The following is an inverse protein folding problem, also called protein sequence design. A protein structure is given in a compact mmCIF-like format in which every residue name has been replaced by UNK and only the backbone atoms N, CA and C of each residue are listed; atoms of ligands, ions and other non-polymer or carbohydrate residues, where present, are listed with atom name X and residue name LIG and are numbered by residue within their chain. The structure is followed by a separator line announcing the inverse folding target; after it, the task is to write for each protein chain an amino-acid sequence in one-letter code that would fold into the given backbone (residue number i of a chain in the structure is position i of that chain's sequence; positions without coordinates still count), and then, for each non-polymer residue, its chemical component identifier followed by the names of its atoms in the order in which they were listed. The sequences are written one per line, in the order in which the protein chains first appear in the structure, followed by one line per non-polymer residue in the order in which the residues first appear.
data_IF_659750767167
#
_entry.id   IF_659750767167
#
_cell.length_a   1.000
_cell.length_b   1.000
_cell.length_c   1.000
_cell.angle_alpha   90.00
_cell.angle_beta   90.00
_cell.angle_gamma   90.00
#
_symmetry.space_group_name_H-M   'P 1'
#
loop_
_entity.id
_entity.type
_entity.pdbx_description
1 polymer ?
#
# COMPACT_ATOMS: atom_id res chain seq x y z
N UNK A 1 -1.71 -11.45 14.81
CA UNK A 1 -2.97 -11.06 14.06
C UNK A 1 -2.51 -9.89 12.77
N UNK A 2 -1.74 -8.78 13.62
CA UNK A 2 -1.25 -7.31 12.42
C UNK A 2 -1.07 -7.94 11.29
N UNK A 3 -0.22 -8.70 10.73
CA UNK A 3 -0.30 -9.30 9.38
C UNK A 3 -1.08 -10.14 8.63
N UNK A 4 -2.23 -10.53 9.29
CA UNK A 4 -3.07 -11.67 8.79
C UNK A 4 -4.26 -10.41 7.81
N UNK A 5 -4.43 -9.19 8.35
CA UNK A 5 -5.41 -8.05 7.70
C UNK A 5 -4.50 -7.66 6.23
N UNK A 6 -3.06 -8.13 5.83
CA UNK A 6 -2.80 -8.17 4.38
C UNK A 6 -3.49 -9.12 3.69
N UNK A 7 -3.90 -10.08 4.26
CA UNK A 7 -4.73 -11.01 3.37
C UNK A 7 -6.36 -10.96 3.09
N UNK A 8 -7.24 -9.52 3.93
CA UNK A 8 -8.19 -9.18 3.87
C UNK A 8 -8.33 -7.77 2.62
N UNK A 9 -9.51 -7.87 2.02
CA UNK A 9 -9.62 -6.56 1.33
C UNK A 9 -9.40 -5.23 2.14
N UNK A 10 -8.61 -4.59 0.92
CA UNK A 10 -8.11 -3.43 1.97
C UNK A 10 -8.86 -2.32 1.55
N UNK A 11 -10.21 -1.94 0.94
CA UNK A 11 -11.41 -1.07 1.48
C UNK A 11 -11.44 -0.90 2.79
N UNK A 12 -11.66 0.53 2.85
CA UNK A 12 -11.42 0.81 4.43
C UNK A 12 -12.75 0.78 5.08
N UNK A 13 -13.76 1.30 4.19
CA UNK A 13 -15.38 0.89 4.12
C UNK A 13 -15.85 -0.84 4.93
N UNK A 14 -15.23 -1.43 4.02
CA UNK A 14 -15.79 -2.75 3.73
C UNK A 14 -15.16 -3.26 5.12
N UNK A 15 -13.74 -3.12 5.84
CA UNK A 15 -13.05 -3.42 6.66
C UNK A 15 -14.25 -2.94 8.05
N UNK A 16 -14.74 -2.27 7.96
CA UNK A 16 -15.80 -1.59 9.29
C UNK A 16 -16.84 -1.65 9.16
N UNK A 17 -17.45 -2.07 8.35
CA UNK A 17 -18.73 -2.66 7.84
C UNK A 17 -18.50 -3.95 8.22
N UNK A 18 -17.60 -5.10 7.93
CA UNK A 18 -17.67 -6.36 8.14
C UNK A 18 -17.50 -6.68 9.81
N UNK A 19 -16.58 -5.72 10.31
CA UNK A 19 -16.50 -5.87 11.84
C UNK A 19 -15.29 -6.26 11.63
N UNK A 20 -14.19 -6.51 10.55
CA UNK A 20 -12.75 -7.03 10.38
C UNK A 20 -11.68 -5.56 11.18
N UNK A 21 -11.84 -4.71 11.06
CA UNK A 21 -11.75 -3.73 12.10
C UNK A 21 -11.40 -3.67 13.45
N UNK A 22 -13.02 -4.50 13.78
CA UNK A 22 -13.02 -4.13 15.25
C UNK A 22 -12.43 -5.45 15.87
N UNK A 23 -12.58 -6.60 14.92
CA UNK A 23 -11.57 -7.65 15.80
C UNK A 23 -10.01 -7.50 15.72
N UNK A 24 -9.44 -6.68 14.44
CA UNK A 24 -8.43 -6.34 15.24
C UNK A 24 -8.14 -4.90 16.36
N UNK A 25 -8.99 -4.66 16.78
CA UNK A 25 -9.27 -3.51 18.13
C UNK A 25 -9.18 -3.87 19.01
N UNK A 26 -9.87 -4.69 19.33
CA UNK A 26 -10.64 -5.83 20.67
C UNK A 26 -9.10 -6.64 20.51
N UNK A 27 -8.53 -7.44 19.59
CA UNK A 27 -7.73 -8.15 19.83
C UNK A 27 -6.25 -7.76 20.22
N UNK A 28 -6.00 -6.29 19.96
CA UNK A 28 -4.87 -5.51 20.68
C UNK A 28 -4.94 -4.91 21.61
N UNK A 29 -5.97 -4.52 21.66
CA UNK A 29 -6.85 -3.77 23.46
C UNK A 29 -6.25 -4.71 24.51
N UNK A 30 -6.80 -6.13 23.77
CA UNK A 30 -6.53 -7.33 25.00
C UNK A 30 -5.22 -7.69 25.38
N UNK A 31 -4.30 -7.97 24.17
CA UNK A 31 -3.26 -8.30 24.19
C UNK A 31 -1.65 -7.33 24.15
N UNK A 32 -2.38 -5.95 24.02
CA UNK A 32 -0.79 -4.93 23.76
C UNK A 32 -1.54 -4.08 24.55
N UNK A 33 -2.55 -3.77 25.01
CA UNK A 33 -2.96 -2.64 25.69
C UNK A 33 -2.72 -1.65 25.02
N UNK A 34 -3.42 -1.39 23.75
CA UNK A 34 -2.98 -0.25 22.78
C UNK A 34 -4.42 -0.11 22.30
N UNK A 35 -5.07 0.92 21.94
CA UNK A 35 -6.49 1.30 20.95
C UNK A 35 -5.95 1.60 19.69
N UNK A 36 -6.63 0.91 18.51
CA UNK A 36 -6.28 0.81 17.13
C UNK A 36 -7.02 1.99 16.76
N UNK A 37 -5.98 2.81 16.15
CA UNK A 37 -7.27 4.16 15.23
C UNK A 37 -7.48 3.86 14.17
N UNK A 38 -6.15 3.23 12.77
CA UNK A 38 -6.64 3.40 12.10
C UNK A 38 -5.26 1.96 11.20
N UNK A 39 -6.01 1.35 10.45
CA UNK A 39 -5.35 0.57 9.62
C UNK A 39 -5.09 1.36 7.86
N UNK A 40 -3.85 2.28 7.81
CA UNK A 40 -3.89 2.88 6.03
C UNK A 40 -3.28 1.68 5.58
N UNK A 41 -3.81 1.27 4.53
CA UNK A 41 -3.78 1.04 3.13
C UNK A 41 -2.60 1.45 2.61
N UNK A 42 -1.50 0.96 1.92
CA UNK A 42 -0.34 1.62 1.16
C UNK A 42 -1.11 1.33 -0.45
N UNK A 43 -1.85 1.59 -1.21
CA UNK A 43 -2.47 1.43 -2.14
C UNK A 43 -3.41 0.04 -2.42
N UNK A 44 -4.13 0.15 -3.42
CA UNK A 44 -4.89 -1.25 -3.93
C UNK A 44 -3.98 -2.37 -4.38
N UNK A 45 -3.12 -2.31 -4.57
CA UNK A 45 -1.40 -2.95 -4.94
C UNK A 45 -0.38 -2.58 -4.52
N UNK A 46 0.25 -3.05 -3.30
CA UNK A 46 1.20 -2.03 -2.61
C UNK A 46 2.94 -2.75 -3.20
N UNK A 47 2.58 -4.22 -3.33
CA UNK A 47 4.05 -5.21 -3.57
C UNK A 47 4.45 -5.53 -4.83
N UNK A 48 6.10 -5.42 -5.10
CA UNK A 48 6.52 -6.08 -6.20
C UNK A 48 8.10 -6.54 -6.00
N UNK A 49 8.73 -6.81 -6.84
CA UNK A 49 10.21 -7.40 -6.45
C UNK A 49 10.60 -6.41 -7.52
N UNK A 50 12.05 -5.69 -7.30
CA UNK A 50 13.27 -4.88 -7.78
C UNK A 50 13.93 -5.77 -7.91
N UNK A 51 14.47 -5.84 -9.38
CA UNK A 51 15.75 -7.00 -9.20
C UNK A 51 17.01 -6.17 -10.10
N UNK A 52 18.01 -6.73 -10.47
CA UNK A 52 19.46 -6.14 -10.96
C UNK A 52 19.27 -6.64 -12.63
N UNK A 53 18.55 -7.88 -12.75
CA UNK A 53 18.55 -7.96 -13.74
C UNK A 53 17.14 -8.37 -14.28
N UNK A 54 16.52 -8.25 -15.46
CA UNK A 54 15.27 -9.01 -15.84
C UNK A 54 14.69 -10.35 -15.23
N UNK A 55 13.32 -10.65 -14.75
CA UNK A 55 12.97 -11.18 -14.06
C UNK A 55 12.56 -12.62 -15.44
N UNK A 56 12.98 -13.97 -14.57
CA UNK A 56 12.89 -15.06 -15.98
C UNK A 56 11.69 -15.35 -16.35
N UNK A 57 10.65 -15.48 -17.37
CA UNK A 57 9.46 -15.67 -17.92
C UNK A 57 9.06 -16.86 -18.18
N UNK A 58 10.01 -18.09 -17.25
CA UNK A 58 10.01 -19.32 -16.92
C UNK A 58 9.50 -19.33 -15.62
N UNK A 59 8.66 -19.92 -15.66
CA UNK A 59 8.20 -20.31 -13.90
C UNK A 59 9.23 -22.00 -13.32
N UNK A 60 9.83 -21.48 -12.09
CA UNK A 60 9.85 -20.20 -11.24
C UNK A 60 11.03 -18.89 -11.88
N UNK A 61 9.88 -18.04 -11.54
CA UNK A 61 11.00 -16.78 -11.88
C UNK A 61 11.57 -16.21 -11.53
N UNK A 62 11.79 -16.62 -10.13
CA UNK A 62 12.95 -16.36 -9.40
C UNK A 62 13.98 -17.23 -9.04
N UNK A 63 13.72 -18.39 -9.91
CA UNK A 63 14.88 -19.43 -9.76
C UNK A 63 16.11 -19.30 -9.86
N UNK A 64 16.47 -19.52 -8.35
CA UNK A 64 18.06 -19.19 -7.89
C UNK A 64 18.48 -17.31 -7.32
N UNK A 65 17.80 -17.05 -7.82
CA UNK A 65 17.62 -15.65 -6.98
C UNK A 65 18.12 -15.13 -5.41
N UNK A 66 18.90 -14.57 -4.95
CA UNK A 66 19.07 -14.12 -3.64
C UNK A 66 18.07 -13.22 -3.72
N UNK A 67 16.62 -12.93 -2.88
CA UNK A 67 15.95 -11.97 -3.02
C UNK A 67 16.04 -11.79 -1.46
N UNK A 68 16.16 -10.05 -1.15
CA UNK A 68 15.88 -9.35 0.26
C UNK A 68 14.62 -9.67 0.24
N UNK A 69 14.28 -10.01 1.26
CA UNK A 69 13.07 -9.84 1.85
C UNK A 69 12.79 -9.67 3.41
N UNK A 70 11.28 -9.10 4.00
CA UNK A 70 10.86 -8.96 4.97
C UNK A 70 9.90 -10.91 5.29
N UNK A 71 9.45 -11.11 6.70
CA UNK A 71 8.34 -12.12 6.63
C UNK A 71 7.43 -12.37 5.64
N UNK A 72 6.93 -11.28 5.60
CA UNK A 72 5.50 -11.32 5.05
C UNK A 72 5.50 -11.78 3.32
N UNK A 73 6.91 -11.84 2.64
CA UNK A 73 7.31 -11.86 1.50
C UNK A 73 8.20 -13.66 0.97
N UNK A 74 8.69 -14.43 2.56
CA UNK A 74 9.60 -15.25 2.70
C UNK A 74 9.28 -16.56 1.92
N UNK A 75 7.54 -17.20 2.29
CA UNK A 75 7.10 -18.13 1.58
C UNK A 75 7.02 -17.75 0.20
N UNK A 76 6.46 -16.90 -0.10
CA UNK A 76 6.14 -16.39 -1.37
C UNK A 76 7.71 -16.24 -2.19
N UNK A 77 8.51 -15.57 -1.78
CA UNK A 77 9.37 -15.56 -2.49
C UNK A 77 10.08 -17.27 -3.02
N UNK A 78 10.18 -18.40 -2.27
CA UNK A 78 10.34 -19.69 -1.76
C UNK A 78 9.96 -20.11 -3.24
N UNK A 79 8.36 -19.90 -3.40
CA UNK A 79 7.33 -20.44 -4.07
C UNK A 79 7.51 -19.83 -5.22
N UNK A 80 8.39 -18.80 -5.93
CA UNK A 80 8.45 -17.97 -6.91
C UNK A 80 10.07 -18.65 -6.94
N UNK A 81 10.93 -19.56 -6.51
CA UNK A 81 11.88 -20.18 -6.66
C UNK A 81 13.12 -19.82 -5.92
N UNK A 82 13.22 -18.63 -5.56
CA UNK A 82 13.88 -17.61 -5.05
C UNK A 82 14.45 -17.72 -4.04
N UNK A 83 15.36 -17.79 -3.47
CA UNK A 83 16.23 -17.82 -2.42
C UNK A 83 15.91 -16.23 -1.10
N UNK A 84 14.92 -16.39 -0.34
CA UNK A 84 14.97 -15.23 -0.07
C UNK A 84 15.82 -14.84 1.35
N UNK A 85 16.07 -13.92 1.77
CA UNK A 85 17.32 -13.15 2.59
C UNK A 85 16.62 -11.70 3.63
N UNK A 86 16.68 -12.12 4.95
CA UNK A 86 16.05 -11.71 5.51
C UNK A 86 16.81 -10.46 6.34
N UNK A 87 16.72 -9.67 5.79
CA UNK A 87 17.38 -8.24 6.16
C UNK A 87 16.10 -6.71 6.49
N UNK A 88 16.49 -6.25 7.21
CA UNK A 88 15.59 -5.17 7.30
C UNK A 88 15.87 -4.06 6.40
N UNK A 89 15.14 -3.14 6.74
CA UNK A 89 14.93 -1.69 5.44
C UNK A 89 15.90 -1.11 4.94
N UNK A 90 16.57 -0.67 6.43
CA UNK A 90 17.78 0.16 6.23
C UNK A 90 18.45 -0.47 5.72
N UNK A 91 18.83 -1.53 5.90
CA UNK A 91 20.39 -2.00 5.47
C UNK A 91 20.15 -2.78 4.10
N UNK A 92 18.84 -2.53 3.18
CA UNK A 92 18.90 -3.37 1.47
C UNK A 92 20.01 -2.64 1.08
N UNK A 93 19.96 -1.23 1.14
CA UNK A 93 20.73 -0.68 -0.11
C UNK A 93 22.17 -1.03 -0.14
N UNK A 94 22.47 -1.17 1.36
CA UNK A 94 24.07 -1.52 1.90
C UNK A 94 23.94 -2.95 1.06
N UNK A 95 23.29 -4.11 1.61
CA UNK A 95 23.10 -5.51 1.19
C UNK A 95 22.47 -5.31 -0.32
N UNK A 96 22.25 -4.48 -1.38
CA UNK A 96 21.97 -4.35 -2.55
C UNK A 96 23.29 -4.25 -3.06
N UNK A 97 24.21 -2.99 -2.97
CA UNK A 97 25.12 -2.58 -3.10
C UNK A 97 26.19 -3.46 -3.26
N UNK A 98 26.32 -4.16 -1.26
CA UNK A 98 27.85 -5.40 -2.04
C UNK A 98 27.23 -6.49 -2.67
N UNK A 99 26.02 -6.43 -3.77
CA UNK A 99 25.84 -7.61 -4.36
C UNK A 99 25.74 -8.80 -3.44
N UNK A 100 24.98 -8.69 -1.74
CA UNK A 100 25.00 -10.09 -1.47
C UNK A 100 23.49 -10.42 -1.62
N UNK A 101 22.45 -9.53 -2.34
CA UNK A 101 21.39 -9.97 -2.83
C UNK A 101 20.77 -9.45 -4.31
N UNK A 102 20.26 -10.23 -5.41
CA UNK A 102 19.87 -9.63 -6.89
C UNK A 102 18.93 -8.72 -6.65
N UNK A 103 18.25 -8.99 -5.69
CA UNK A 103 16.74 -7.98 -5.88
C UNK A 103 16.88 -7.77 -4.50
N UNK A 104 15.05 -7.37 -4.02
CA UNK A 104 14.46 -7.39 -3.10
C UNK A 104 12.84 -7.40 -3.12
N UNK A 105 11.93 -7.93 -2.71
CA UNK A 105 10.50 -7.68 -2.31
C UNK A 105 10.40 -6.57 -1.61
N UNK A 106 9.75 -5.22 -2.31
CA UNK A 106 10.00 -3.92 -1.83
C UNK A 106 8.31 -3.12 -1.92
N UNK A 107 7.85 -2.14 -1.29
CA UNK A 107 6.73 -1.76 -1.81
C UNK A 107 6.76 -0.87 -3.47
N UNK A 108 5.49 -0.41 -3.54
CA UNK A 108 5.26 0.16 -4.83
C UNK A 108 5.67 1.59 -5.00
N UNK A 109 5.95 1.89 -3.69
CA UNK A 109 6.73 3.49 -3.14
C UNK A 109 8.04 3.20 -2.37
N UNK A 110 8.70 4.38 -2.02
CA UNK A 110 9.70 4.32 -1.44
C UNK A 110 10.31 4.18 -2.06
N UNK A 111 10.96 3.89 -3.21
CA UNK A 111 12.28 3.09 -3.72
C UNK A 111 13.31 4.52 -3.84
N UNK A 112 12.51 5.62 -4.95
CA UNK A 112 13.31 6.70 -4.76
C UNK A 112 13.63 7.61 -3.53
N UNK A 113 12.58 6.97 -2.52
CA UNK A 113 13.92 8.03 -0.89
C UNK A 113 14.85 7.01 -0.41
N UNK A 114 14.59 5.75 -0.87
CA UNK A 114 16.12 4.50 -0.78
C UNK A 114 16.78 5.03 -1.48
N UNK A 115 17.13 5.68 -2.59
CA UNK A 115 17.79 5.62 -3.87
C UNK A 115 18.17 3.87 -4.40
N UNK A 116 17.26 3.26 -3.97
CA UNK A 116 17.39 1.89 -4.99
C UNK A 116 17.57 1.51 -6.29
N UNK A 117 17.12 2.83 -6.74
CA UNK A 117 17.27 2.57 -8.33
C UNK A 117 18.63 2.76 -8.67
N UNK A 118 19.47 2.93 -7.66
CA UNK A 118 20.73 3.21 -7.71
C UNK A 118 21.72 1.66 -8.14
N UNK A 119 21.12 0.73 -7.41
CA UNK A 119 21.75 -0.36 -7.38
C UNK A 119 20.56 -1.69 -7.76
N UNK A 120 19.37 -1.44 -8.32
CA UNK A 120 18.53 -2.29 -9.11
C UNK A 120 17.77 -1.55 -10.38
N UNK A 121 17.78 -1.95 -11.45
CA UNK A 121 17.45 -1.78 -12.86
C UNK A 121 16.09 -2.19 -13.82
N UNK A 122 15.25 -3.18 -12.70
CA UNK A 122 14.23 -3.91 -13.11
C UNK A 122 13.06 -3.72 -12.39
N UNK A 123 11.85 -2.99 -12.37
CA UNK A 123 10.63 -3.23 -11.31
C UNK A 123 9.65 -4.61 -12.51
N UNK A 124 9.50 -5.41 -11.67
CA UNK A 124 9.11 -7.00 -11.83
C UNK A 124 7.14 -6.27 -12.12
N UNK A 125 6.57 -7.31 -12.96
CA UNK A 125 5.14 -6.99 -13.03
C UNK A 125 4.39 -8.34 -13.23
N UNK A 126 3.53 -8.35 -12.60
CA UNK A 126 2.10 -7.62 -11.93
C UNK A 126 2.97 -7.18 -10.86
N UNK A 127 2.19 -5.79 -10.26
CA UNK A 127 2.13 -5.79 -8.97
C UNK A 127 1.11 -6.46 -8.33
N UNK A 128 1.30 -6.82 -6.96
CA UNK A 128 0.76 -7.82 -6.07
C UNK A 128 0.45 -7.38 -4.79
N UNK A 129 -0.19 -8.05 -3.38
CA UNK A 129 -0.57 -8.02 -2.70
C UNK A 129 -0.98 -6.62 -1.45
N UNK A 130 -1.28 -6.11 -0.71
CA UNK A 130 -1.82 -5.47 0.13
C UNK A 130 -1.27 -4.95 1.52
N UNK A 131 -0.26 -4.31 1.64
CA UNK A 131 0.13 -3.89 2.97
C UNK A 131 -0.53 -2.88 3.79
N UNK A 132 -0.33 -2.77 4.96
CA UNK A 132 -0.93 -1.65 5.50
C UNK A 132 -0.40 -0.99 6.46
N UNK A 133 0.07 -0.02 7.73
CA UNK A 133 0.18 0.37 8.55
C UNK A 133 -1.01 0.45 9.66
N UNK A 134 -0.81 0.20 10.56
CA UNK A 134 -1.72 0.29 12.26
C UNK A 134 -1.17 1.72 12.42
N UNK A 135 -1.99 2.38 13.16
CA UNK A 135 -1.95 3.33 13.57
C UNK A 135 -2.86 3.49 14.86
N UNK A 136 -1.84 3.43 16.32
CA UNK A 136 -2.52 2.84 17.48
C UNK A 136 -1.98 3.57 18.45
N UNK A 137 -2.54 3.91 19.61
CA UNK A 137 -2.11 4.64 21.13
C UNK A 137 -2.53 3.79 22.06
N UNK A 138 -1.60 4.38 23.10
CA UNK A 138 -1.83 4.15 24.03
C UNK A 138 -3.40 3.64 24.62
N UNK A 139 -3.68 2.75 25.54
CA UNK A 139 -5.41 2.06 25.69
C UNK A 139 -5.54 3.13 26.99
N UNK A 140 -3.99 3.37 28.01
CA UNK A 140 -4.76 4.02 29.19
C UNK A 140 -4.71 5.42 28.82
N UNK A 141 -3.77 5.90 27.82
CA UNK A 141 -3.84 7.34 27.66
C UNK A 141 -5.44 7.64 26.55
N UNK A 142 -5.57 6.73 25.97
CA UNK A 142 -6.95 6.89 25.26
C UNK A 142 -8.11 6.73 26.34
N UNK A 143 -8.53 6.35 27.05
CA UNK A 143 -9.59 5.98 27.65
C UNK A 143 -9.56 6.88 28.63
N UNK A 144 -8.42 7.22 29.49
CA UNK A 144 -8.30 7.67 31.14
C UNK A 144 -7.78 9.65 31.04
N UNK A 145 -7.21 9.40 29.77
CA UNK A 145 -6.63 10.82 29.33
C UNK A 145 -7.89 12.36 28.57
N UNK A 146 -8.41 11.52 27.67
CA UNK A 146 -8.93 11.99 26.80
C UNK A 146 -10.76 11.74 27.12
N UNK A 147 -11.10 13.23 26.81
CA UNK A 147 -12.37 13.57 26.85
C UNK A 147 -13.43 12.51 25.72
N UNK A 148 -15.10 11.84 25.77
CA UNK A 148 -15.34 11.70 25.11
C UNK A 148 -15.32 12.42 23.61
N UNK A 149 -15.55 13.82 23.35
CA UNK A 149 -15.29 14.32 22.29
C UNK A 149 -13.87 14.48 21.45
N UNK A 150 -13.08 14.52 22.14
CA UNK A 150 -12.01 13.93 22.01
C UNK A 150 -11.41 12.32 21.40
N UNK A 151 -11.52 11.55 22.02
CA UNK A 151 -11.86 9.88 21.63
C UNK A 151 -12.56 10.07 20.26
N UNK A 152 -13.78 10.41 19.92
CA UNK A 152 -14.63 10.78 18.84
C UNK A 152 -13.75 11.26 17.58
N UNK A 153 -13.17 12.32 17.98
CA UNK A 153 -12.49 13.15 17.03
C UNK A 153 -10.95 12.63 16.49
N UNK A 154 -10.54 11.92 17.43
CA UNK A 154 -9.10 10.97 17.00
C UNK A 154 -10.13 9.66 15.93
N UNK A 155 -11.01 8.78 16.56
CA UNK A 155 -11.41 7.90 15.89
C UNK A 155 -11.79 8.18 13.99
N UNK A 156 -12.42 9.68 14.33
CA UNK A 156 -12.86 9.93 12.89
C UNK A 156 -12.04 10.65 12.22
N UNK A 157 -10.79 10.93 12.32
CA UNK A 157 -9.40 11.31 11.75
C UNK A 157 -9.12 9.89 11.53
N UNK A 158 -9.07 8.88 12.19
CA UNK A 158 -8.52 7.74 12.08
C UNK A 158 -9.04 7.39 10.58
N UNK A 159 -10.33 7.29 11.00
CA UNK A 159 -11.03 6.76 9.32
C UNK A 159 -11.20 7.66 8.52
N UNK A 160 -11.03 8.97 8.52
CA UNK A 160 -10.54 9.36 7.19
C UNK A 160 -9.46 9.45 6.67
N UNK A 161 -7.98 9.29 7.47
CA UNK A 161 -6.94 8.46 7.04
C UNK A 161 -6.64 7.38 6.25
N UNK A 162 -7.86 6.60 6.95
CA UNK A 162 -7.47 5.13 6.01
C UNK A 162 -8.21 5.37 4.38
N UNK A 163 -9.63 6.32 4.39
CA UNK A 163 -10.23 6.49 3.11
C UNK A 163 -8.79 7.26 2.20
N UNK A 164 -8.66 8.28 2.97
CA UNK A 164 -7.41 9.50 1.88
C UNK A 164 -6.09 8.97 1.55
N UNK A 165 -5.94 7.57 2.54
CA UNK A 165 -4.37 6.88 1.74
C UNK A 165 -4.57 5.75 0.67
N UNK A 166 -5.44 5.22 0.82
CA UNK A 166 -5.50 4.33 -0.38
C UNK A 166 -5.88 4.90 -1.80
N UNK A 167 -6.25 6.18 -2.03
CA UNK A 167 -6.07 6.92 -3.42
C UNK A 167 -4.64 7.57 -3.59
N UNK A 168 -4.43 8.54 -2.63
CA UNK A 168 -2.82 9.33 -2.25
C UNK A 168 -2.03 8.32 -2.47
N UNK A 169 -2.06 6.96 -2.16
CA UNK A 169 -0.71 5.59 -2.06
C UNK A 169 -0.99 5.42 -3.79
N UNK A 170 -2.28 5.00 -4.31
CA UNK A 170 -2.13 4.60 -5.66
C UNK A 170 -1.59 5.99 -6.88
N UNK A 171 -2.20 7.10 -6.34
CA UNK A 171 -1.41 8.07 -7.14
C UNK A 171 0.03 8.13 -6.64
N UNK A 172 0.56 7.84 -5.78
CA UNK A 172 1.99 8.17 -5.37
C UNK A 172 2.77 6.65 -6.07
N UNK A 173 2.27 5.78 -5.93
CA UNK A 173 2.67 4.43 -7.00
C UNK A 173 2.78 4.59 -8.61
N UNK A 174 2.11 5.66 -9.04
CA UNK A 174 1.91 6.12 -10.69
C UNK A 174 2.79 6.82 -10.48
N UNK A 175 2.87 8.19 -9.67
CA UNK A 175 4.18 9.09 -10.07
C UNK A 175 5.61 8.70 -9.52
N UNK A 176 5.57 7.48 -8.94
CA UNK A 176 7.07 6.85 -8.79
C UNK A 176 7.01 6.09 -9.38
N UNK A 177 6.37 5.06 -10.22
CA UNK A 177 6.81 4.84 -11.41
C UNK A 177 7.54 5.67 -12.70
N UNK A 178 6.43 6.56 -12.76
CA UNK A 178 6.88 7.10 -14.31
C UNK A 178 8.30 7.92 -13.77
N UNK A 179 8.52 8.30 -12.60
CA UNK A 179 9.94 9.13 -12.07
C UNK A 179 10.69 7.84 -12.64
N UNK A 180 10.88 6.89 -11.73
CA UNK A 180 11.36 5.55 -11.87
C UNK A 180 11.91 4.97 -13.03
N UNK A 181 11.39 5.35 -14.03
CA UNK A 181 11.48 5.08 -15.62
C UNK A 181 12.17 6.53 -16.69
N UNK A 182 11.91 7.51 -15.60
CA UNK A 182 13.28 8.70 -15.95
C UNK A 182 14.45 8.26 -15.55
N UNK A 183 14.69 7.93 -14.32
CA UNK A 183 15.72 7.17 -13.73
C UNK A 183 16.92 6.08 -14.38
N UNK A 184 16.04 5.59 -15.73
CA UNK A 184 16.23 4.39 -16.35
C UNK A 184 16.23 3.20 -15.83
N UNK A 185 15.03 2.79 -15.03
CA UNK A 185 14.65 1.56 -14.49
C UNK A 185 13.94 1.00 -15.71
N UNK A 186 13.73 0.19 -15.43
CA UNK A 186 12.48 -0.58 -16.81
C UNK A 186 11.73 -1.87 -16.24
N UNK A 187 11.08 -1.76 -17.23
CA UNK A 187 9.81 -2.93 -16.51
C UNK A 187 9.92 -4.41 -17.03
N UNK A 188 10.00 -5.22 -16.37
CA UNK A 188 9.85 -6.85 -16.81
C UNK A 188 9.02 -7.68 -16.15
N UNK A 189 8.10 -8.22 -16.95
CA UNK A 189 6.96 -9.33 -16.20
C UNK A 189 7.61 -10.89 -16.26
N UNK A 190 6.86 -11.26 -15.00
CA UNK A 190 6.61 -12.60 -14.62
C UNK A 190 5.92 -13.18 -15.73
N UNK A 191 6.37 -15.13 -16.02
CA UNK A 191 5.84 -15.77 -16.91
C UNK A 191 4.25 -16.01 -16.41
N UNK A 192 3.35 -15.47 -17.41
CA UNK A 192 1.90 -15.80 -17.23
C UNK A 192 1.53 -16.53 -16.01
N UNK A 193 2.30 -18.20 -16.08
CA UNK A 193 1.99 -19.28 -14.74
C UNK A 193 2.67 -18.07 -13.09
N UNK A 194 3.65 -17.76 -12.85
CA UNK A 194 3.91 -16.76 -11.84
C UNK A 194 2.66 -15.54 -11.44
N UNK A 195 2.71 -15.25 -12.69
CA UNK A 195 1.70 -13.54 -12.70
C UNK A 195 0.55 -14.32 -12.52
N UNK A 196 -0.10 -14.81 -12.96
CA UNK A 196 -1.69 -15.06 -12.70
C UNK A 196 -1.67 -16.00 -10.89
N UNK A 197 -0.58 -16.11 -10.69
CA UNK A 197 -0.60 -17.15 -9.06
C UNK A 197 -0.16 -15.49 -7.89
N UNK A 198 0.13 -14.56 -8.08
CA UNK A 198 1.08 -13.66 -7.27
C UNK A 198 -0.01 -13.47 -5.77
N UNK A 199 -1.15 -12.79 -5.84
CA UNK A 199 -1.92 -12.69 -4.98
C UNK A 199 -2.65 -13.84 -4.04
N UNK A 200 -3.22 -15.26 -4.92
CA UNK A 200 -2.93 -16.13 -4.14
C UNK A 200 -2.06 -16.52 -3.38
N UNK A 201 -1.06 -16.76 -4.03
CA UNK A 201 0.29 -16.72 -2.69
C UNK A 201 0.75 -15.90 -1.86
N UNK A 202 0.47 -14.75 -2.44
CA UNK A 202 0.63 -13.46 -0.91
C UNK A 202 -0.63 -14.07 0.00
N UNK A 203 -2.13 -14.04 -0.27
CA UNK A 203 -2.96 -13.86 0.35
C UNK A 203 -2.78 -15.66 1.34
N UNK A 204 -1.97 -16.85 0.51
CA UNK A 204 -1.85 -17.96 1.61
C UNK A 204 -0.82 -17.73 2.26
N UNK A 205 0.68 -16.91 1.92
CA UNK A 205 1.74 -16.90 2.55
C UNK A 205 1.28 -16.22 4.00
N UNK A 206 0.42 -15.00 3.55
CA UNK A 206 0.23 -14.28 4.78
C UNK A 206 -0.72 -14.83 6.16
N UNK A 207 -1.91 -16.18 5.42
CA UNK A 207 -2.04 -16.35 6.40
C UNK A 207 -1.47 -17.76 7.17
N UNK A 208 -0.17 -18.56 6.14
CA UNK A 208 0.15 -19.50 6.89
C UNK A 208 1.15 -18.30 7.79
N UNK A 209 1.76 -17.47 8.03
CA UNK A 209 2.59 -16.67 8.97
C UNK A 209 1.75 -16.34 9.67
N UNK A 210 0.23 -16.14 9.71
CA UNK A 210 -0.57 -15.31 10.64
C UNK A 210 -0.98 -16.86 11.62
N UNK A 211 -1.46 -17.83 11.33
CA UNK A 211 -1.26 -19.09 12.02
C UNK A 211 -0.35 -19.29 12.42
N UNK A 212 0.99 -19.30 11.81
CA UNK A 212 2.07 -20.15 12.59
C UNK A 212 2.74 -18.88 14.01
N UNK A 213 2.22 -17.61 13.91
CA UNK A 213 2.67 -16.54 14.87
C UNK A 213 1.21 -16.78 16.17
N UNK A 214 -0.15 -17.00 15.62
CA UNK A 214 -1.17 -16.87 16.09
C UNK A 214 -2.21 -18.08 16.50
N UNK A 215 -1.69 -18.52 15.94
CA UNK A 215 -2.54 -20.18 16.24
C UNK A 215 -4.01 -19.86 16.00
N UNK A 216 -4.75 -20.22 16.69
CA UNK A 216 -6.11 -20.84 16.95
C UNK A 216 -6.92 -18.88 16.48
N UNK A 217 -6.33 -17.99 17.13
CA UNK A 217 -6.76 -16.47 16.55
C UNK A 217 -6.32 -16.14 15.50
N UNK A 218 -5.71 -16.09 14.92
CA UNK A 218 -5.53 -16.65 13.14
C UNK A 218 -6.47 -17.22 12.64
N UNK A 219 -6.83 -18.63 12.83
CA UNK A 219 -7.39 -19.22 11.95
C UNK A 219 -8.91 -19.00 12.48
N UNK A 220 -9.65 -18.32 13.20
CA UNK A 220 -10.58 -17.60 13.85
C UNK A 220 -10.96 -16.60 13.07
N UNK A 221 -9.82 -15.34 13.02
CA UNK A 221 -10.20 -14.37 12.31
C UNK A 221 -10.20 -14.62 10.99
N UNK A 222 -9.37 -15.61 10.09
CA UNK A 222 -9.19 -16.04 8.80
C UNK A 222 -11.20 -17.05 8.76
N UNK A 223 -11.78 -17.46 9.16
CA UNK A 223 -13.01 -17.92 9.40
C UNK A 223 -13.70 -16.81 9.06
N UNK A 224 -14.22 -16.01 10.51
CA UNK A 224 -14.35 -14.86 10.04
C UNK A 224 -14.71 -13.80 9.12
N UNK A 225 -13.49 -13.93 8.66
CA UNK A 225 -12.91 -12.83 7.77
C UNK A 225 -13.43 -13.43 6.30
N UNK A 226 -13.11 -14.66 5.78
CA UNK A 226 -14.18 -15.71 4.79
C UNK A 226 -16.12 -15.50 5.18
N UNK A 227 -16.09 -15.58 6.28
CA UNK A 227 -17.75 -15.82 6.32
C UNK A 227 -18.32 -14.42 5.96
N UNK A 228 -17.11 -13.07 6.08
CA UNK A 228 -17.76 -11.73 5.81
C UNK A 228 -17.06 -11.26 4.27
N UNK A 229 -16.87 -12.77 3.61
CA UNK A 229 -16.06 -12.32 2.01
C UNK A 229 -14.98 -11.41 1.95
N UNK A 230 -14.39 -11.09 3.13
CA UNK A 230 -13.32 -10.09 3.04
C UNK A 230 -12.23 -10.83 2.65
N UNK A 231 -12.11 -12.06 2.51
CA UNK A 231 -10.49 -12.86 2.07
C UNK A 231 -11.55 -14.01 1.23
N UNK A 232 -9.96 -14.23 0.40
CA UNK A 232 -10.49 -15.67 -0.60
C UNK A 232 -10.78 -16.97 0.08
N UNK A 233 -11.15 -17.77 0.12
CA UNK A 233 -11.55 -19.35 0.76
C UNK A 233 -10.33 -19.85 0.24
N UNK A 234 -9.62 -20.82 1.14
CA UNK A 234 -8.45 -21.71 0.99
C UNK A 234 -9.47 -22.99 0.35
N UNK A 235 -9.55 -22.31 -0.99
CA UNK A 235 -9.98 -23.52 -2.42
C UNK A 235 -9.28 -23.24 -3.27
N UNK A 236 -8.81 -24.86 -3.85
CA UNK A 236 -8.76 -24.98 -5.21
C UNK A 236 -9.79 -24.40 -6.24
N UNK A 237 -9.12 -23.04 -7.74
CA UNK A 237 -9.87 -23.07 -8.29
C UNK A 237 -11.41 -23.87 -8.73
N UNK A 238 -12.54 -23.67 -8.12
CA UNK A 238 -13.57 -24.49 -8.85
C UNK A 238 -13.57 -23.71 -10.09
N UNK A 239 -13.38 -25.00 -11.22
CA UNK A 239 -13.53 -24.98 -12.76
C UNK A 239 -15.20 -24.41 -12.54
N UNK A 240 -15.48 -23.25 -12.68
CA UNK A 240 -16.96 -22.49 -12.72
C UNK A 240 -17.39 -21.81 -12.89
N UNK A 241 -17.99 -21.00 -14.29
CA UNK A 241 -18.57 -19.85 -14.42
C UNK A 241 -17.62 -18.68 -14.43
N UNK A 242 -17.02 -18.30 -15.42
CA UNK A 242 -16.56 -17.23 -16.29
C UNK A 242 -17.97 -17.12 -16.93
N UNK A 243 -18.95 -16.13 -16.26
CA UNK A 243 -20.21 -15.44 -17.30
C UNK A 243 -19.34 -14.48 -17.93
N UNK A 244 -18.80 -14.38 -19.41
CA UNK A 244 -18.48 -13.60 -20.06
C UNK A 244 -19.55 -13.05 -20.87
N UNK A 245 -20.32 -11.89 -19.92
CA UNK A 245 -21.47 -11.66 -20.79
C UNK A 245 -20.69 -10.53 -21.98
N UNK A 246 -20.72 -11.03 -22.83
CA UNK A 246 -20.39 -10.70 -24.38
C UNK A 246 -21.91 -10.08 -24.40
N UNK A 247 -22.10 -8.50 -24.32
CA UNK A 247 -23.72 -8.02 -24.50
C UNK A 247 -23.08 -7.66 -26.38
N UNK A 248 -23.62 -8.69 -27.19
CA UNK A 248 -23.79 -8.77 -28.12
C UNK A 248 -25.61 -8.01 -28.54
N UNK A 249 -25.47 -6.48 -28.58
CA UNK A 249 -26.28 -5.76 -28.99
C UNK A 249 -26.36 -6.37 -30.89
N UNK A 250 -27.72 -6.88 -30.93
CA UNK A 250 -27.69 -6.91 -32.24
C UNK A 250 -28.54 -6.04 -32.74
N UNK A 251 -27.91 -4.68 -33.40
CA UNK A 251 -28.78 -4.02 -34.35
C UNK A 251 -29.20 -4.83 -35.02
N UNK A 252 -30.71 -4.91 -35.53
CA UNK A 252 -30.93 -5.63 -37.18
C UNK A 252 -31.75 -4.43 -37.54
N UNK A 253 -30.96 -3.93 -39.11
CA UNK A 253 -31.46 -3.03 -39.95
C UNK A 253 -32.52 -3.57 -40.97
N UNK A 254 -33.36 -2.42 -40.85
CA UNK A 254 -34.59 -3.01 -41.81
C UNK A 254 -33.84 -1.96 -43.34
N UNK A 255 -33.84 -2.88 -44.27
CA UNK A 255 -33.74 -2.37 -45.66
C UNK A 255 -35.06 -1.67 -45.92
N UNK A 256 -35.31 -0.40 -46.88
CA UNK A 256 -35.64 0.11 -48.05
C UNK A 256 -35.78 1.37 -48.30
N UNK A 257 -34.98 1.84 -49.11
CA UNK A 257 -35.49 2.89 -50.36
C UNK A 257 -36.01 4.41 -50.27
N UNK A 258 -35.21 5.39 -50.59
CA UNK A 258 -35.07 6.25 -51.60
C UNK A 258 -36.28 6.97 -50.53
N UNK A 259 -35.42 8.31 -50.17
CA UNK A 259 -36.01 9.96 -51.03
C UNK A 259 -34.90 10.81 -50.36
N UNK A 260 -34.24 11.88 -50.96
CA UNK A 260 -33.96 13.24 -51.01
C UNK A 260 -33.40 13.78 -49.62
N UNK A 261 -32.05 14.59 -49.80
CA UNK A 261 -31.45 15.26 -49.05
C UNK A 261 -31.82 16.90 -49.39
N UNK A 262 -32.56 17.80 -48.50
CA UNK A 262 -31.71 18.77 -48.79
C UNK A 262 -31.40 20.22 -47.52
N UNK A 263 -29.89 20.53 -47.73
CA UNK A 263 -29.28 21.71 -47.16
C UNK A 263 -29.02 21.69 -45.60
N UNK A 264 -27.84 21.78 -45.19
CA UNK A 264 -26.83 22.61 -44.45
C UNK A 264 -27.29 24.43 -44.48
N UNK A 265 -27.58 24.89 -43.30
CA UNK A 265 -26.15 25.75 -43.18
C UNK A 265 -26.05 26.33 -41.67
N UNK A 266 -24.79 26.07 -41.35
CA UNK A 266 -24.14 26.98 -40.43
C UNK A 266 -24.35 28.06 -39.82
N UNK A 267 -24.52 28.04 -38.73
CA UNK A 267 -23.66 29.43 -37.60
C UNK A 267 -24.47 29.39 -36.57
N UNK A 268 -23.53 29.86 -34.89
CA UNK A 268 -23.85 30.47 -34.26
C UNK A 268 -24.43 30.12 -32.97
N UNK A 269 -23.75 31.05 -31.70
CA UNK A 269 -23.91 30.83 -30.13
C UNK A 269 -23.19 29.72 -29.57
N UNK A 270 -22.11 30.64 -28.39
CA UNK A 270 -21.72 31.56 -27.76
C UNK A 270 -20.10 31.87 -27.37
N UNK A 271 -19.32 32.45 -27.40
CA UNK A 271 -18.00 32.75 -26.57
C UNK A 271 -18.51 32.78 -25.04
N UNK A 272 -17.99 33.05 -24.15
CA UNK A 272 -18.48 33.53 -22.74
C UNK A 272 -17.13 33.07 -21.87
N UNK A 273 -15.92 33.36 -21.50
CA UNK A 273 -15.93 34.30 -21.43
C UNK A 273 -13.98 34.37 -20.59
N UNK A 274 -13.15 35.56 -21.00
CA UNK A 274 -12.18 35.39 -20.61
C UNK A 274 -11.68 37.02 -20.10
N UNK A 275 -11.33 36.95 -18.83
CA UNK A 275 -10.95 38.21 -18.54
C UNK A 275 -10.02 37.60 -17.16
N UNK A 276 -9.18 38.33 -17.06
CA UNK A 276 -7.58 38.81 -16.40
C UNK A 276 -7.15 37.96 -15.96
N UNK A 277 -5.55 37.95 -16.27
CA UNK A 277 -4.34 38.01 -15.63
C UNK A 277 -4.07 38.56 -14.53
N UNK A 278 -3.69 38.68 -13.69
CA UNK A 278 -2.53 39.13 -12.50
C UNK A 278 -2.57 38.38 -11.30
N UNK A 279 -1.27 37.80 -10.60
CA UNK A 279 -1.27 36.77 -8.97
C UNK A 279 0.10 36.46 -9.33
N UNK A 280 0.49 35.61 -10.54
CA UNK A 280 1.31 34.66 -10.43
C UNK A 280 2.85 35.41 -10.61
N UNK A 281 3.02 36.08 -9.61
CA UNK A 281 4.65 36.26 -9.90
C UNK A 281 4.97 36.99 -8.88
N UNK A 282 4.40 36.61 -7.36
CA UNK A 282 5.75 37.59 -6.12
C UNK A 282 5.55 36.50 -4.77
N UNK A 283 6.24 35.20 -4.78
CA UNK A 283 6.40 34.30 -3.97
C UNK A 283 7.89 33.39 -4.13
N UNK A 284 8.74 33.32 -5.29
CA UNK A 284 9.76 33.60 -4.96
C UNK A 284 10.94 34.53 -5.04
N UNK A 285 10.70 35.08 -3.98
CA UNK A 285 12.01 36.13 -3.71
C UNK A 285 12.38 36.58 -2.35
N UNK A 286 11.62 36.16 -1.45
CA UNK A 286 12.25 36.00 0.21
C UNK A 286 12.72 35.29 1.30
N UNK A 287 13.29 34.20 1.05
CA UNK A 287 14.13 33.34 1.71
C UNK A 287 15.21 33.13 1.17
N UNK A 288 16.32 33.97 1.66
CA UNK A 288 18.01 33.99 1.33
C UNK A 288 18.04 35.12 2.72
N UNK A 289 18.35 34.97 3.78
CA UNK A 289 18.64 35.51 4.66
C UNK A 289 18.60 35.15 5.99
N UNK A 290 19.35 33.65 6.44
CA UNK A 290 19.89 33.45 7.79
C UNK A 290 20.14 32.49 8.20
N UNK A 291 22.04 32.04 7.20
CA UNK A 291 22.33 31.32 7.54
C UNK A 291 23.30 31.70 9.20
N UNK A 292 22.53 31.08 10.05
CA UNK A 292 24.19 30.62 11.29
C UNK A 292 22.81 30.55 12.61
N UNK A 293 22.73 28.81 12.85
CA UNK A 293 22.87 28.67 14.22
C UNK A 293 22.43 27.12 14.50
N UNK A 294 23.52 26.93 15.06
CA UNK A 294 24.33 25.50 14.81
C UNK A 294 23.85 24.36 15.22
N UNK A 295 24.36 23.13 14.47
CA UNK A 295 23.60 21.40 14.77
C UNK A 295 22.49 20.81 16.01
N UNK A 296 21.64 20.59 15.07
CA UNK A 296 21.34 19.23 15.31
C UNK A 296 21.28 17.95 13.86
N UNK A 297 21.91 17.00 13.43
CA UNK A 297 21.59 16.43 12.50
C UNK A 297 20.40 15.08 12.57
N UNK A 298 20.15 14.90 11.30
CA UNK A 298 19.86 13.52 10.71
C UNK A 298 18.49 12.72 11.99
N UNK A 299 17.49 12.60 10.89
CA UNK A 299 16.26 12.14 10.46
C UNK A 299 14.83 12.59 11.00
N UNK A 300 14.19 13.20 9.58
CA UNK A 300 12.87 13.07 9.65
C UNK A 300 12.58 12.86 7.99
N UNK A 301 12.60 11.20 7.87
CA UNK A 301 12.22 10.48 6.68
C UNK A 301 11.31 9.61 6.70
N UNK A 302 9.94 9.62 6.95
CA UNK A 302 8.79 8.58 6.84
C UNK A 302 7.19 9.24 7.33
N UNK A 303 7.10 9.55 8.10
CA UNK A 303 6.29 10.59 9.16
C UNK A 303 5.05 11.01 8.66
N UNK A 304 6.33 12.32 7.40
CA UNK A 304 6.13 13.45 7.06
C UNK A 304 5.24 13.12 5.77
N UNK A 305 4.95 12.09 4.75
CA UNK A 305 4.54 11.59 3.53
C UNK A 305 2.97 10.72 4.21
N UNK A 306 3.03 10.50 5.40
CA UNK A 306 1.43 9.59 5.65
C UNK A 306 0.97 10.48 6.51
N UNK A 307 1.46 11.85 7.21
CA UNK A 307 0.68 12.72 8.19
C UNK A 307 0.88 14.15 6.82
N UNK A 308 -0.10 14.42 5.71
CA UNK A 308 -0.12 15.35 5.49
C UNK A 308 -0.58 16.53 6.42
N UNK A 309 0.16 17.70 6.44
CA UNK A 309 0.47 18.72 7.04
C UNK A 309 -1.37 19.02 8.41
N UNK A 310 -1.97 18.56 7.49
CA UNK A 310 -3.37 18.92 8.30
C UNK A 310 -3.68 18.52 9.63
N UNK A 311 -2.77 17.47 10.09
CA UNK A 311 -3.24 16.60 11.57
C UNK A 311 -2.24 17.76 12.31
N UNK A 312 -0.97 18.11 12.23
CA UNK A 312 -0.17 18.70 12.98
C UNK A 312 -0.58 20.31 13.37
N UNK A 313 -1.18 20.82 12.16
CA UNK A 313 -1.70 22.11 11.59
C UNK A 313 -3.40 22.47 12.69
N UNK A 314 -3.79 21.68 12.72
CA UNK A 314 -5.51 21.40 13.24
C UNK A 314 -5.28 21.10 15.01
N UNK A 315 -4.03 20.13 15.20
CA UNK A 315 -4.13 19.46 16.38
C UNK A 315 -3.40 20.93 17.50
N UNK A 316 -3.23 22.23 16.74
CA UNK A 316 -2.43 23.39 17.65
C UNK A 316 -1.91 22.80 18.92
N UNK A 317 -0.20 22.83 18.52
CA UNK A 317 0.98 22.80 19.26
C UNK A 317 0.30 21.80 20.15
N UNK A 318 -0.40 21.34 20.71
CA UNK A 318 -0.05 20.39 22.19
C UNK A 318 -0.15 18.52 21.96
N UNK A 319 0.15 18.09 20.43
CA UNK A 319 0.34 16.63 19.96
C UNK A 319 1.52 16.46 20.21
N UNK A 320 2.40 16.92 20.36
CA UNK A 320 3.83 16.59 20.76
C UNK A 320 3.99 16.08 22.30
N UNK A 321 2.92 16.13 23.37
CA UNK A 321 3.13 14.96 24.44
C UNK A 321 2.60 14.31 24.33
N UNK A 322 1.75 12.93 23.49
CA UNK A 322 0.49 12.16 23.75
C UNK A 322 1.11 10.50 23.59
N UNK A 323 2.25 10.65 22.48
CA UNK A 323 3.00 9.49 22.50
C UNK A 323 2.77 8.73 20.91
N UNK A 324 1.79 8.90 20.09
CA UNK A 324 1.68 8.30 19.18
C UNK A 324 2.65 8.21 18.19
N UNK A 325 2.52 6.39 18.38
CA UNK A 325 3.60 5.95 17.39
C UNK A 325 3.38 5.05 16.43
N UNK A 326 4.08 5.55 15.36
CA UNK A 326 4.00 4.36 13.85
C UNK A 326 4.40 2.96 14.14
N UNK A 327 3.65 2.14 14.34
CA UNK A 327 4.57 0.78 14.58
C UNK A 327 5.20 -0.02 13.34
N UNK A 328 6.16 0.27 12.87
CA UNK A 328 6.81 -0.59 11.97
C UNK A 328 8.19 -1.67 12.84
N UNK A 329 7.27 -2.57 12.99
CA UNK A 329 7.66 -3.58 14.16
C UNK A 329 9.23 -3.61 13.74
N UNK A 330 10.21 -3.05 14.84
CA UNK A 330 11.42 -4.48 15.71
C UNK A 330 10.91 -5.37 16.26
N UNK A 331 11.48 -6.47 16.13
CA UNK A 331 11.52 -7.34 17.50
C UNK A 331 12.55 -7.70 17.68
N UNK A 332 12.66 -7.10 18.81
CA UNK A 332 14.05 -6.97 19.58
C UNK A 332 14.01 -8.57 20.08
N UNK A 333 14.50 -9.36 19.99
CA UNK A 333 14.83 -11.22 20.94
C UNK A 333 14.70 -10.54 22.10
N UNK A 334 13.50 -11.00 22.80
CA UNK A 334 13.66 -11.35 24.49
C UNK A 334 14.37 -13.05 24.31
N UNK A 335 15.99 -12.49 24.85
CA UNK A 335 15.92 -13.40 26.14
C UNK A 335 15.56 -13.62 26.86
N UNK A 336 15.01 -15.44 27.50
CA UNK A 336 14.63 -15.63 28.45
C UNK A 336 15.09 -15.20 29.96
N UNK A 337 14.65 -14.80 30.48
CA UNK A 337 15.53 -14.34 32.44
C UNK A 337 15.52 -16.23 33.05
N UNK A 338 17.10 -16.59 33.17
CA UNK A 338 17.14 -17.62 34.17
C UNK A 338 15.67 -18.76 34.20
#
# INVERSE_FOLDING_TARGET
MGVAIEATDNDPAKRRESGVWDFVDVHYRETHKVKLIAIAPLGTKSSQYILREPVSKKSPGLKGLRIRCVDAYESMTKSLGGIPINIPANEAYAALAAGTVDGMAFLTTGIIDLKLYEQVKYLTRPVFGRVHFGIYMNLNAYEGKLTPDEQKLIDEQGRNLEISTLKRMDEKAVQELAELKKLGMKETQFGPEDAARLDELWIRNIWEIAEKKAGDKARKFREFAKSKGMTMGSGKREKGSVFILIFQQKFRFPNRKNIDLPGNPVRRHLRLFQISERGVRNAEKNETRNQNTDRISLHRTHSHDLCGTDLCDQLGGHAFRTGIQTVGKYARSEKSPD
#
